data_IF_935974025664
#
_entry.id   IF_935974025664
#
_cell.length_a   1.000
_cell.length_b   1.000
_cell.length_c   1.000
_cell.angle_alpha   90.00
_cell.angle_beta   90.00
_cell.angle_gamma   90.00
#
_symmetry.space_group_name_H-M   'P 1'
#
loop_
_entity.id
_entity.type
_entity.pdbx_description
1 polymer ?
#
# COMPACT_ATOMS: atom_id res chain seq x y z
N UNK A 1 14.60 -14.05 4.18
CA UNK A 1 13.36 -13.08 5.14
C UNK A 1 12.56 -13.87 5.59
N UNK A 2 10.89 -13.60 6.50
CA UNK A 2 9.86 -13.71 6.54
C UNK A 2 9.24 -12.11 6.52
N UNK A 3 8.36 -12.65 5.71
CA UNK A 3 7.65 -11.23 5.61
C UNK A 3 6.26 -11.40 4.94
N UNK A 4 5.24 -10.81 5.48
CA UNK A 4 3.31 -11.44 5.48
C UNK A 4 3.17 -12.70 5.64
N UNK A 5 3.76 -13.41 6.41
CA UNK A 5 3.12 -14.90 7.01
C UNK A 5 4.43 -15.47 5.82
N UNK A 6 5.30 -15.43 5.11
CA UNK A 6 5.85 -16.24 3.59
C UNK A 6 7.31 -15.89 3.73
N UNK A 7 8.26 -16.83 3.46
CA UNK A 7 9.94 -16.81 3.58
C UNK A 7 9.50 -16.38 1.94
N UNK A 8 10.85 -15.56 2.13
CA UNK A 8 11.21 -15.00 0.66
C UNK A 8 13.11 -14.64 0.74
N UNK A 9 12.93 -15.32 -0.18
CA UNK A 9 14.71 -14.81 -1.00
C UNK A 9 14.77 -13.89 -1.85
N UNK A 10 15.03 -12.73 -0.94
CA UNK A 10 15.41 -11.19 -1.44
C UNK A 10 16.09 -11.38 -3.27
N UNK A 11 16.68 -12.34 -3.34
CA UNK A 11 16.91 -12.09 -4.70
C UNK A 11 15.96 -12.80 -5.84
N UNK A 12 15.24 -13.63 -5.58
CA UNK A 12 13.26 -13.51 -6.51
C UNK A 12 12.95 -12.38 -6.52
N UNK A 13 12.72 -11.32 -5.57
CA UNK A 13 11.93 -10.11 -6.24
C UNK A 13 12.68 -9.09 -7.04
N UNK A 14 12.21 -8.37 -7.45
CA UNK A 14 12.75 -7.27 -9.13
C UNK A 14 13.60 -6.58 -7.84
N UNK A 15 14.48 -5.77 -7.92
CA UNK A 15 15.00 -4.56 -7.99
C UNK A 15 14.52 -3.37 -8.40
N UNK A 16 14.67 -2.56 -7.16
CA UNK A 16 14.16 -1.14 -7.25
C UNK A 16 14.40 -0.12 -8.58
N UNK A 17 15.24 -0.72 -9.38
CA UNK A 17 15.19 0.11 -10.94
C UNK A 17 14.43 -0.59 -11.57
N UNK A 18 13.97 -2.20 -11.23
CA UNK A 18 13.46 -3.02 -12.38
C UNK A 18 12.01 -2.53 -12.21
N UNK A 19 11.74 -2.24 -11.08
CA UNK A 19 9.97 -1.86 -10.64
C UNK A 19 10.18 -0.78 -10.84
N UNK A 20 10.20 0.58 -11.04
CA UNK A 20 10.55 1.42 -11.64
C UNK A 20 10.69 1.76 -13.04
N UNK A 21 11.02 0.66 -13.74
CA UNK A 21 11.25 0.76 -15.47
C UNK A 21 10.06 0.21 -15.93
N UNK A 22 9.13 -0.82 -15.32
CA UNK A 22 8.28 -1.40 -15.72
C UNK A 22 7.05 -0.27 -15.05
N UNK A 23 7.08 0.42 -14.17
CA UNK A 23 5.92 1.37 -14.00
C UNK A 23 5.87 2.33 -14.93
N UNK A 24 6.93 3.09 -15.51
CA UNK A 24 7.39 3.62 -16.43
C UNK A 24 6.88 3.79 -18.06
N UNK A 25 7.75 2.14 -17.89
CA UNK A 25 6.55 1.53 -18.92
C UNK A 25 5.25 1.37 -19.75
N UNK A 26 4.66 1.22 -18.55
CA UNK A 26 3.26 1.10 -17.73
C UNK A 26 2.23 2.28 -17.75
N UNK A 27 3.37 4.14 -18.35
CA UNK A 27 2.38 5.16 -17.82
C UNK A 27 2.06 5.17 -16.19
N UNK A 28 2.95 4.80 -15.45
CA UNK A 28 3.29 4.79 -14.19
C UNK A 28 1.95 4.56 -13.07
N UNK A 29 1.06 3.43 -13.97
CA UNK A 29 -0.37 3.16 -13.29
C UNK A 29 0.05 1.90 -12.46
N UNK A 30 -1.32 1.69 -11.27
CA UNK A 30 -1.51 0.23 -10.51
C UNK A 30 -1.87 -0.78 -11.93
N UNK A 31 -2.16 -0.68 -12.71
CA UNK A 31 -2.34 -1.29 -13.87
C UNK A 31 -0.61 -1.97 -14.40
N UNK A 32 0.28 -0.99 -14.37
CA UNK A 32 1.59 -1.43 -14.83
C UNK A 32 1.58 -2.52 -13.64
N UNK A 33 1.55 -2.28 -12.55
CA UNK A 33 2.30 -2.84 -11.14
C UNK A 33 1.39 -4.29 -11.40
N UNK A 34 0.49 -4.76 -12.10
CA UNK A 34 0.19 -6.25 -12.22
C UNK A 34 1.00 -7.01 -12.59
N UNK A 35 1.71 -6.56 -13.70
CA UNK A 35 3.21 -7.38 -13.77
C UNK A 35 4.21 -8.35 -12.75
N UNK A 36 4.22 -7.25 -11.88
CA UNK A 36 4.84 -7.46 -10.55
C UNK A 36 4.01 -8.53 -9.34
N UNK A 37 2.82 -8.17 -8.97
CA UNK A 37 1.83 -9.09 -8.33
C UNK A 37 1.61 -9.77 -8.58
N UNK A 38 1.70 -10.35 -10.00
CA UNK A 38 1.66 -12.39 -10.77
C UNK A 38 2.61 -12.65 -10.38
N UNK A 39 3.71 -11.87 -10.78
CA UNK A 39 5.59 -12.43 -10.26
C UNK A 39 5.31 -13.39 -9.19
N UNK A 40 4.86 -11.97 -8.23
CA UNK A 40 4.92 -12.36 -6.39
C UNK A 40 4.59 -13.48 -5.97
N UNK A 41 2.80 -13.08 -6.52
CA UNK A 41 1.64 -14.44 -6.62
C UNK A 41 2.18 -15.96 -6.93
N UNK A 42 2.57 -16.21 -8.33
CA UNK A 42 3.35 -17.13 -8.48
C UNK A 42 4.61 -17.79 -7.50
N UNK A 43 5.30 -16.96 -7.53
CA UNK A 43 6.32 -17.75 -6.44
C UNK A 43 6.26 -17.91 -5.56
N UNK A 44 5.60 -17.02 -4.58
CA UNK A 44 5.18 -16.65 -3.19
C UNK A 44 3.76 -17.41 -2.33
N UNK A 45 2.86 -17.17 -3.75
CA UNK A 45 1.32 -17.44 -3.32
C UNK A 45 0.73 -16.40 -2.26
N UNK A 46 1.16 -14.90 -2.71
CA UNK A 46 0.95 -13.75 -2.19
C UNK A 46 1.48 -12.43 -3.10
N UNK A 47 0.70 -11.79 -3.28
CA UNK A 47 0.99 -10.18 -4.17
C UNK A 47 2.36 -9.92 -3.14
N UNK A 48 2.46 -9.77 -2.16
CA UNK A 48 3.20 -9.10 -0.94
C UNK A 48 3.09 -7.23 -0.55
N UNK A 49 2.30 -6.84 -1.82
CA UNK A 49 2.27 -5.31 -1.47
C UNK A 49 1.14 -4.98 -0.69
N UNK A 50 1.38 -3.54 -0.64
CA UNK A 50 0.70 -3.40 0.54
C UNK A 50 -0.08 -1.46 -0.15
N UNK A 51 -1.39 -1.07 0.26
CA UNK A 51 -1.49 0.08 0.46
C UNK A 51 -1.33 0.51 1.33
N UNK A 52 -0.96 1.63 1.52
CA UNK A 52 -0.94 2.69 3.56
C UNK A 52 -1.47 3.90 2.80
N UNK A 53 -2.86 3.62 3.88
CA UNK A 53 -3.88 5.07 3.26
C UNK A 53 -3.54 6.21 3.82
N UNK A 54 -2.91 6.33 5.25
CA UNK A 54 -3.05 7.78 5.96
C UNK A 54 -1.32 8.43 5.30
N UNK A 55 -1.84 9.55 4.49
CA UNK A 55 -0.73 10.40 4.52
C UNK A 55 -0.34 11.82 4.72
N UNK A 56 0.49 12.29 4.99
CA UNK A 56 0.96 13.44 4.98
C UNK A 56 1.07 14.31 3.78
N UNK A 57 0.03 15.48 3.92
CA UNK A 57 0.17 16.55 2.50
C UNK A 57 -0.79 15.82 1.25
N UNK A 58 -0.40 16.17 0.29
CA UNK A 58 -1.18 16.20 -1.36
C UNK A 58 -1.19 14.63 -1.39
N UNK A 59 -0.40 13.88 -1.24
CA UNK A 59 -0.74 12.76 -1.65
C UNK A 59 -2.46 11.61 -1.29
N UNK A 60 -2.63 11.15 -1.87
CA UNK A 60 -4.31 10.19 -1.95
C UNK A 60 -3.88 8.97 -1.09
N UNK A 61 -2.49 8.02 -1.65
CA UNK A 61 -1.35 7.22 -0.71
C UNK A 61 -0.66 6.82 -1.08
N UNK A 62 -0.14 5.76 -0.77
CA UNK A 62 1.13 5.19 -1.00
C UNK A 62 1.31 3.39 -0.71
N UNK A 63 1.89 2.97 -2.05
CA UNK A 63 1.80 1.31 -2.11
C UNK A 63 3.27 1.20 -1.84
N UNK A 64 3.08 0.22 -1.17
CA UNK A 64 4.94 -0.35 -0.74
C UNK A 64 4.96 -1.83 -1.54
N UNK A 65 6.08 -1.76 -1.88
CA UNK A 65 6.22 -2.81 -3.32
C UNK A 65 7.44 -3.24 -2.04
N UNK A 66 7.82 -4.73 -2.08
CA UNK A 66 8.87 -5.56 -1.55
C UNK A 66 9.80 -5.68 -3.03
N UNK A 67 11.05 -4.93 -3.06
CA UNK A 67 12.10 -5.26 -3.78
C UNK A 67 13.40 -5.56 -3.04
N UNK A 68 14.52 -6.29 -4.15
CA UNK A 68 15.93 -6.86 -2.84
C UNK A 68 16.54 -5.88 -2.08
N UNK A 69 16.58 -4.23 -1.91
CA UNK A 69 16.73 -3.34 -1.52
C UNK A 69 15.96 -3.36 -0.65
N UNK A 70 14.87 -3.74 -0.14
CA UNK A 70 13.95 -3.54 1.28
C UNK A 70 12.50 -3.48 0.66
N UNK A 71 12.15 -2.16 1.03
CA UNK A 71 10.48 -1.87 1.36
C UNK A 71 10.35 -0.76 -0.22
N UNK A 72 10.32 -0.37 -0.67
CA UNK A 72 9.99 0.56 -1.58
C UNK A 72 8.63 1.28 -1.71
N UNK A 73 8.78 2.16 -1.19
CA UNK A 73 7.50 3.30 -0.48
C UNK A 73 7.19 4.29 -2.01
N UNK A 74 6.19 4.01 -3.01
CA UNK A 74 5.71 4.81 -3.48
C UNK A 74 4.70 6.02 -3.78
N UNK A 75 4.38 7.03 -3.78
CA UNK A 75 2.89 7.60 -3.63
C UNK A 75 2.75 7.95 -5.24
N UNK A 76 1.09 7.94 -4.64
CA UNK A 76 0.13 8.65 -5.85
C UNK A 76 -1.03 9.90 -5.24
N UNK A 77 -1.08 10.71 -6.38
CA UNK A 77 -2.03 11.63 -5.87
C UNK A 77 -3.24 11.91 -7.21
N UNK A 78 -3.23 10.99 -8.27
CA UNK A 78 -4.22 10.36 -9.20
C UNK A 78 -4.77 9.16 -9.38
N UNK A 79 -6.02 9.06 -9.05
CA UNK A 79 -6.68 7.78 -9.30
C UNK A 79 -7.69 8.03 -10.55
N UNK A 80 -7.40 7.14 -11.60
CA UNK A 80 -8.54 7.24 -12.74
C UNK A 80 -9.23 5.77 -12.92
N UNK A 81 -10.34 5.83 -13.76
CA UNK A 81 -11.00 4.69 -13.66
C UNK A 81 -10.42 3.12 -14.99
N UNK A 82 -9.44 3.68 -15.79
CA UNK A 82 -9.19 2.84 -16.67
C UNK A 82 -7.54 2.38 -16.01
N UNK A 83 -6.92 3.12 -15.47
CA UNK A 83 -5.60 3.01 -14.90
C UNK A 83 -5.03 2.55 -13.30
N UNK A 84 -6.50 2.95 -12.29
CA UNK A 84 -6.46 3.25 -11.58
C UNK A 84 -5.39 4.26 -10.29
N UNK A 85 -4.97 3.74 -9.13
CA UNK A 85 -3.60 4.83 -8.91
C UNK A 85 -2.36 5.47 -10.35
N UNK A 86 -2.34 6.30 -10.02
CA UNK A 86 -1.15 6.79 -11.23
C UNK A 86 0.03 7.36 -10.47
N UNK A 87 1.04 6.69 -10.36
CA UNK A 87 2.13 6.69 -9.40
C UNK A 87 3.05 8.42 -9.68
N UNK A 88 3.61 8.35 -8.57
CA UNK A 88 4.33 9.96 -8.26
C UNK A 88 6.11 8.99 -8.60
N UNK A 89 6.84 9.03 -9.54
CA UNK A 89 7.58 7.89 -9.25
C UNK A 89 9.13 9.33 -9.22
N UNK A 90 8.95 10.52 -8.90
CA UNK A 90 10.00 11.36 -8.41
C UNK A 90 10.18 11.26 -7.16
N UNK A 91 8.92 10.69 -6.20
CA UNK A 91 8.87 10.54 -5.18
C UNK A 91 8.80 9.61 -4.01
N UNK A 92 9.58 8.44 -4.63
CA UNK A 92 9.72 7.13 -4.50
C UNK A 92 10.99 6.94 -3.76
N UNK A 93 11.23 6.40 -2.77
CA UNK A 93 12.14 5.66 -1.15
C UNK A 93 12.06 4.44 -0.69
N UNK A 94 13.35 3.89 -0.05
CA UNK A 94 13.51 2.65 0.65
C UNK A 94 12.41 3.31 1.65
N UNK A 95 12.09 2.57 2.66
CA UNK A 95 11.26 2.70 4.30
C UNK A 95 12.34 2.33 4.65
N UNK A 96 12.90 3.00 5.45
CA UNK A 96 13.74 2.75 7.08
C UNK A 96 12.84 1.73 8.23
N UNK A 97 13.65 1.65 9.00
CA UNK A 97 12.85 1.10 9.84
C UNK A 97 12.11 2.37 11.21
N UNK A 98 12.97 3.54 11.31
CA UNK A 98 11.86 4.43 11.41
C UNK A 98 10.53 4.68 10.98
N UNK A 99 10.74 5.04 9.52
CA UNK A 99 9.68 5.17 8.71
C UNK A 99 8.51 4.28 9.01
N UNK A 100 8.55 2.38 9.27
CA UNK A 100 8.05 1.39 9.29
C UNK A 100 6.91 1.89 11.15
N UNK A 101 7.79 2.10 11.57
CA UNK A 101 7.41 1.97 12.85
C UNK A 101 6.64 3.21 13.03
N UNK A 102 6.82 4.36 12.39
CA UNK A 102 5.92 5.20 12.15
C UNK A 102 4.61 5.50 12.02
N UNK A 103 4.84 4.61 10.54
CA UNK A 103 3.47 4.35 9.80
C UNK A 103 2.76 3.15 10.66
N UNK A 104 3.43 2.06 11.12
CA UNK A 104 2.32 1.18 12.17
C UNK A 104 1.73 2.18 13.15
N UNK A 105 2.73 3.07 14.07
CA UNK A 105 2.13 4.04 15.23
C UNK A 105 0.51 4.73 15.01
N UNK A 106 1.04 5.51 13.55
CA UNK A 106 0.27 6.62 12.65
C UNK A 106 -1.56 5.24 12.48
N UNK A 107 -1.27 4.05 11.84
CA UNK A 107 -2.58 3.43 11.37
C UNK A 107 -3.01 2.75 13.18
N UNK A 108 -2.28 2.36 13.88
CA UNK A 108 -2.70 2.11 15.02
C UNK A 108 -3.56 3.10 15.78
N UNK A 109 -2.94 4.39 15.81
CA UNK A 109 -3.78 5.69 16.28
C UNK A 109 -5.22 6.00 15.37
N UNK A 110 -4.90 5.99 14.10
CA UNK A 110 -6.11 6.21 13.13
C UNK A 110 -7.22 5.21 13.18
N UNK A 111 -6.79 3.97 13.38
CA UNK A 111 -7.82 2.72 13.22
C UNK A 111 -8.67 2.61 14.44
N UNK A 112 -7.62 2.85 15.89
CA UNK A 112 -8.41 2.80 17.14
C UNK A 112 -9.87 3.94 17.07
N UNK A 113 -9.17 5.40 16.86
CA UNK A 113 -10.34 6.39 15.89
C UNK A 113 -11.81 5.80 15.73
N UNK A 114 -11.17 5.60 14.32
CA UNK A 114 -12.21 5.28 13.19
C UNK A 114 -13.14 4.06 13.94
N UNK A 115 -12.85 3.34 14.63
CA UNK A 115 -13.85 1.63 15.12
C UNK A 115 -14.54 2.85 16.43
N UNK A 116 -13.50 3.40 16.87
CA UNK A 116 -15.08 3.77 18.07
C UNK A 116 -15.86 5.04 18.12
N UNK A 117 -15.83 5.86 16.50
CA UNK A 117 -16.17 6.55 15.96
C UNK A 117 -17.50 5.13 14.84
N UNK A 118 -16.87 4.63 14.13
CA UNK A 118 -18.06 3.82 13.57
C UNK A 118 -18.82 2.72 15.16
N UNK A 119 -18.51 2.76 15.69
CA UNK A 119 -19.05 1.80 17.21
C UNK A 119 -20.20 2.97 17.29
N UNK A 120 -20.11 4.17 18.09
CA UNK A 120 -21.05 5.22 17.84
C UNK A 120 -22.23 5.32 16.94
N UNK A 121 -21.77 5.64 15.59
CA UNK A 121 -22.81 5.58 14.62
C UNK A 121 -23.23 4.68 14.47
N UNK A 122 -22.80 3.15 14.59
CA UNK A 122 -23.82 1.93 14.49
C UNK A 122 -24.98 1.94 15.81
N UNK A 123 -24.91 2.48 17.07
CA UNK A 123 -25.16 2.89 18.13
C UNK A 123 -26.40 3.57 18.05
N UNK A 124 -26.14 4.92 17.25
CA UNK A 124 -26.88 6.26 16.83
C UNK A 124 -27.98 5.45 15.90
N UNK A 125 -27.82 4.43 14.89
CA UNK A 125 -28.45 3.97 14.23
C UNK A 125 -29.32 2.91 14.20
N UNK A 126 -29.03 1.87 14.84
CA UNK A 126 -29.67 1.15 15.52
C UNK A 126 -31.08 1.45 16.25
N UNK A 127 -30.62 1.97 17.07
CA UNK A 127 -31.60 3.13 17.80
C UNK A 127 -32.48 3.59 17.35
N UNK A 128 -32.41 4.14 16.19
CA UNK A 128 -33.34 4.97 15.39
C UNK A 128 -34.17 3.44 14.66
N UNK A 129 -33.33 2.83 13.73
CA UNK A 129 -34.04 1.64 13.36
C UNK A 129 -35.27 1.15 14.27
N UNK A 130 -34.94 1.02 15.51
CA UNK A 130 -35.54 0.27 16.55
C UNK A 130 -36.87 1.14 17.15
N UNK A 131 -36.81 2.31 16.89
CA UNK A 131 -38.11 3.23 17.19
C UNK A 131 -38.99 3.33 16.21
N UNK A 132 -38.88 2.96 14.78
CA UNK A 132 -39.57 2.80 13.76
C UNK A 132 -40.68 1.59 13.96
#
# INVERSE_FOLDING_TARGET
>A
MVYDGVKIDPAQLYLRQEVIDILKDGGCSDRALSKIREKYDEKFGNELIWRYPIMVGIALGTVIVPVQEGFLSIAYDEVTPEDYEIYDLDNQFLLSAADIKQMETDWDSYSRELISALQSMWQIQYKREQKT
#
